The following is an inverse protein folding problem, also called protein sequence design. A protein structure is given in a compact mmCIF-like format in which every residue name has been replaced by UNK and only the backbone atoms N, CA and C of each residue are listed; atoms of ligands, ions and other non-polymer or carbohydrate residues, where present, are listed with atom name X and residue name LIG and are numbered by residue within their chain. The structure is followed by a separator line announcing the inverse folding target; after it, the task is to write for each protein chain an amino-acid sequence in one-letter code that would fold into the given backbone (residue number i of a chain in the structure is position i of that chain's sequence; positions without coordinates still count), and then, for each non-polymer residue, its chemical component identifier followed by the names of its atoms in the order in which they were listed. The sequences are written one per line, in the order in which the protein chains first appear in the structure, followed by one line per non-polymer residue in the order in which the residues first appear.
data_IF_296505455515
#
_entry.id   IF_296505455515
#
_cell.length_a   1.000
_cell.length_b   1.000
_cell.length_c   1.000
_cell.angle_alpha   90.00
_cell.angle_beta   90.00
_cell.angle_gamma   90.00
#
_symmetry.space_group_name_H-M   'P 1'
#
loop_
_entity.id
_entity.type
_entity.pdbx_description
1 polymer ?
#
# COMPACT_ATOMS: atom_id res chain seq x y z
N UNK A 1 -14.49 -9.92 -27.63
CA UNK A 1 -15.17 -8.58 -27.22
C UNK A 1 -16.50 -8.58 -26.69
N UNK A 2 -17.27 -8.51 -25.49
CA UNK A 2 -18.44 -8.91 -24.77
C UNK A 2 -18.63 -7.46 -23.99
N UNK A 3 -19.66 -6.52 -24.62
CA UNK A 3 -19.67 -5.48 -23.48
C UNK A 3 -21.19 -6.21 -22.68
N UNK A 4 -21.05 -5.66 -21.28
CA UNK A 4 -22.21 -6.47 -19.91
C UNK A 4 -22.60 -4.81 -19.34
N UNK A 5 -23.65 -5.46 -18.66
CA UNK A 5 -23.87 -4.62 -17.64
C UNK A 5 -24.01 -5.07 -16.15
N UNK A 6 -22.36 -4.61 -15.16
CA UNK A 6 -22.57 -4.66 -14.17
C UNK A 6 -23.98 -5.31 -12.98
N UNK A 7 -23.70 -5.88 -12.49
CA UNK A 7 -24.92 -7.04 -11.90
C UNK A 7 -25.11 -5.90 -10.50
N UNK A 8 -24.48 -5.05 -9.68
CA UNK A 8 -24.31 -4.60 -9.01
C UNK A 8 -24.68 -2.98 -9.10
N UNK A 9 -23.80 -2.40 -9.90
CA UNK A 9 -23.29 -1.21 -10.18
C UNK A 9 -24.75 -0.54 -11.29
N UNK A 10 -25.10 -1.61 -12.14
CA UNK A 10 -25.20 -1.28 -13.33
C UNK A 10 -24.81 -0.70 -14.38
N UNK A 11 -23.14 0.00 -14.15
CA UNK A 11 -22.27 0.45 -15.23
C UNK A 11 -21.92 -0.95 -16.43
N UNK A 12 -21.75 -0.09 -17.77
CA UNK A 12 -21.06 -0.58 -18.60
C UNK A 12 -19.96 -0.86 -18.52
N UNK A 13 -19.29 -2.31 -18.82
CA UNK A 13 -18.03 -2.89 -19.01
C UNK A 13 -17.89 -3.91 -20.11
N UNK A 14 -16.93 -3.85 -20.68
CA UNK A 14 -16.07 -4.54 -21.88
C UNK A 14 -15.18 -5.51 -21.02
N UNK A 15 -15.81 -6.72 -21.63
CA UNK A 15 -14.83 -7.93 -21.57
C UNK A 15 -14.16 -8.06 -22.64
N UNK A 16 -12.60 -8.83 -22.48
CA UNK A 16 -12.15 -8.39 -24.03
C UNK A 16 -11.74 -10.05 -24.42
N UNK A 17 -11.51 -9.98 -25.41
CA UNK A 17 -11.05 -11.51 -25.93
C UNK A 17 -9.67 -11.87 -25.09
N UNK A 18 -8.94 -10.97 -24.56
CA UNK A 18 -7.80 -10.97 -23.88
C UNK A 18 -8.12 -11.77 -22.25
N UNK A 19 -9.20 -11.15 -21.68
CA UNK A 19 -9.55 -11.78 -20.32
C UNK A 19 -10.18 -12.81 -21.07
N UNK A 20 -10.72 -13.30 -22.08
CA UNK A 20 -11.45 -14.45 -21.72
C UNK A 20 -10.40 -16.08 -22.34
N UNK A 21 -9.12 -15.58 -22.72
CA UNK A 21 -8.63 -16.28 -23.05
C UNK A 21 -7.71 -16.66 -21.66
N UNK A 22 -7.40 -15.05 -20.88
CA UNK A 22 -6.51 -15.80 -19.72
C UNK A 22 -7.61 -16.32 -18.56
N UNK A 23 -8.75 -16.07 -18.44
CA UNK A 23 -9.78 -17.08 -17.98
C UNK A 23 -9.35 -18.67 -18.36
N UNK A 24 -9.75 -18.84 -19.68
CA UNK A 24 -9.01 -20.15 -19.95
C UNK A 24 -7.68 -20.76 -19.60
N UNK A 25 -6.80 -19.99 -19.59
CA UNK A 25 -5.68 -20.01 -19.54
C UNK A 25 -5.52 -20.50 -18.05
N UNK A 26 -5.84 -20.18 -17.00
CA UNK A 26 -5.99 -19.86 -15.35
C UNK A 26 -6.78 -21.42 -15.11
N UNK A 27 -7.86 -21.57 -15.93
CA UNK A 27 -8.86 -22.58 -15.36
C UNK A 27 -8.46 -24.22 -14.82
N UNK A 28 -8.87 -24.30 -13.74
CA UNK A 28 -8.10 -25.49 -12.62
C UNK A 28 -8.49 -26.50 -13.63
N UNK A 29 -7.78 -27.57 -13.19
CA UNK A 29 -7.90 -29.13 -13.97
C UNK A 29 -8.17 -30.12 -12.45
N UNK A 30 -9.37 -31.03 -12.38
CA UNK A 30 -9.03 -31.80 -11.85
C UNK A 30 -9.23 -33.08 -12.06
N UNK A 31 -8.26 -34.03 -11.73
CA UNK A 31 -8.94 -35.60 -12.44
C UNK A 31 -9.07 -35.69 -13.62
N UNK A 32 -8.28 -34.81 -14.28
CA UNK A 32 -8.27 -34.65 -16.30
C UNK A 32 -9.54 -33.77 -16.40
N UNK A 33 -10.33 -33.43 -15.79
CA UNK A 33 -11.34 -32.34 -16.00
C UNK A 33 -11.23 -30.96 -15.77
N UNK A 34 -11.04 -30.33 -16.82
CA UNK A 34 -11.37 -28.22 -16.96
C UNK A 34 -12.25 -28.26 -16.60
N UNK A 35 -12.05 -27.08 -15.21
CA UNK A 35 -13.79 -26.40 -14.75
C UNK A 35 -13.55 -25.20 -14.88
N UNK A 36 -13.80 -24.51 -16.30
CA UNK A 36 -13.99 -23.29 -16.81
C UNK A 36 -14.55 -22.53 -16.03
N UNK A 37 -13.82 -21.10 -16.03
CA UNK A 37 -13.98 -19.69 -15.27
C UNK A 37 -14.85 -18.86 -16.60
N UNK A 38 -16.06 -18.35 -15.92
CA UNK A 38 -17.21 -18.05 -16.19
C UNK A 38 -16.70 -16.16 -16.62
N UNK A 39 -17.01 -15.25 -17.70
CA UNK A 39 -16.91 -14.48 -17.80
C UNK A 39 -17.36 -13.77 -16.88
N UNK A 40 -16.93 -12.21 -15.78
CA UNK A 40 -17.34 -11.69 -15.26
C UNK A 40 -18.60 -10.90 -15.17
N UNK A 41 -19.09 -11.12 -13.99
CA UNK A 41 -20.85 -10.51 -14.22
C UNK A 41 -20.74 -9.26 -13.30
N UNK A 42 -19.71 -8.89 -12.67
CA UNK A 42 -19.24 -7.52 -12.31
C UNK A 42 -17.92 -6.80 -12.90
N UNK A 43 -18.54 -5.12 -13.42
CA UNK A 43 -17.29 -4.68 -13.23
C UNK A 43 -15.99 -4.24 -12.77
N UNK A 44 -14.97 -3.94 -12.91
CA UNK A 44 -13.63 -4.13 -12.53
C UNK A 44 -13.61 -3.54 -11.07
N UNK A 45 -14.80 -2.37 -10.89
CA UNK A 45 -14.55 -1.97 -9.90
C UNK A 45 -15.43 -1.81 -8.89
N UNK A 46 -16.29 -3.01 -8.93
CA UNK A 46 -17.44 -3.85 -7.91
C UNK A 46 -16.64 -4.63 -7.57
N UNK A 47 -15.39 -5.15 -8.70
CA UNK A 47 -15.02 -6.70 -7.73
C UNK A 47 -13.87 -6.06 -6.91
N UNK A 48 -13.03 -5.07 -7.48
CA UNK A 48 -12.14 -4.12 -6.45
C UNK A 48 -12.95 -4.11 -5.26
N UNK A 49 -14.19 -3.34 -4.95
CA UNK A 49 -15.15 -3.30 -3.96
C UNK A 49 -15.37 -4.16 -2.98
N UNK A 50 -15.47 -5.64 -3.91
CA UNK A 50 -15.53 -6.83 -3.03
C UNK A 50 -14.41 -7.34 -2.03
N UNK A 51 -13.51 -7.34 -3.39
CA UNK A 51 -11.78 -7.86 -2.66
C UNK A 51 -11.23 -7.15 -1.31
N UNK A 52 -11.82 -5.65 -1.38
CA UNK A 52 -11.17 -4.86 -0.13
C UNK A 52 -12.09 -4.44 0.67
N UNK A 53 -13.13 -4.91 0.77
CA UNK A 53 -13.91 -4.80 1.71
C UNK A 53 -14.15 -5.23 2.72
N UNK A 54 -13.11 -6.21 3.38
CA UNK A 54 -13.10 -7.06 4.88
C UNK A 54 -11.56 -6.29 5.03
N UNK A 55 -11.25 -5.41 4.23
CA UNK A 55 -9.85 -4.66 4.77
C UNK A 55 -10.17 -3.29 5.42
N UNK A 56 -9.64 -3.25 6.88
CA UNK A 56 -9.65 -2.11 7.67
C UNK A 56 -8.42 -1.76 7.86
N UNK A 57 -7.54 -1.11 7.31
CA UNK A 57 -5.86 0.12 7.15
C UNK A 57 -5.73 0.90 8.31
N UNK A 58 -6.78 1.95 8.40
CA UNK A 58 -6.61 2.81 9.21
C UNK A 58 -7.91 3.47 10.29
N UNK A 59 -8.67 2.83 10.08
CA UNK A 59 -9.67 2.32 11.10
C UNK A 59 -9.74 2.12 12.56
N UNK A 60 -8.96 2.83 13.64
CA UNK A 60 -9.16 2.59 14.51
C UNK A 60 -10.71 2.55 15.92
N UNK A 61 -10.69 1.84 16.68
CA UNK A 61 -12.10 1.88 17.39
C UNK A 61 -11.73 1.45 18.75
N UNK A 62 -12.31 1.96 19.74
CA UNK A 62 -12.47 1.89 21.80
C UNK A 62 -13.27 0.71 21.51
N UNK A 63 -13.09 -0.82 21.85
CA UNK A 63 -13.77 -1.83 22.00
C UNK A 63 -13.55 -2.88 23.30
N UNK A 64 -14.24 -3.54 24.03
CA UNK A 64 -13.52 -4.91 25.25
C UNK A 64 -13.42 -5.57 24.10
N UNK A 65 -12.50 -6.24 24.43
CA UNK A 65 -11.72 -7.82 24.31
C UNK A 65 -13.15 -8.50 24.54
N UNK A 66 -14.02 -9.67 23.97
CA UNK A 66 -14.70 -10.67 23.88
C UNK A 66 -14.59 -11.81 24.75
N UNK A 67 -13.34 -11.54 25.08
CA UNK A 67 -12.75 -13.12 26.19
C UNK A 67 -12.64 -12.52 27.43
N UNK A 68 -11.81 -11.15 28.33
CA UNK A 68 -11.48 -10.67 29.27
C UNK A 68 -12.37 -9.43 29.71
N UNK A 69 -13.05 -9.12 28.54
CA UNK A 69 -13.99 -7.42 28.77
C UNK A 69 -13.16 -6.50 28.92
N UNK A 70 -11.76 -6.29 29.05
CA UNK A 70 -10.62 -5.09 28.95
C UNK A 70 -10.95 -4.65 28.28
N UNK A 71 -10.82 -3.20 27.72
CA UNK A 71 -10.94 -2.41 26.88
C UNK A 71 -9.43 -2.45 25.93
N UNK A 72 -9.62 -2.25 24.74
CA UNK A 72 -8.47 -2.93 23.69
C UNK A 72 -9.23 -1.72 22.55
N UNK A 73 -7.87 -1.23 21.87
CA UNK A 73 -7.73 -0.74 20.13
C UNK A 73 -7.85 -1.30 19.58
N UNK A 74 -9.05 -1.61 18.83
CA UNK A 74 -9.08 -2.71 17.44
C UNK A 74 -9.07 -2.46 16.20
N UNK A 75 -9.23 -2.82 15.15
CA UNK A 75 -9.59 -2.29 13.64
C UNK A 75 -10.85 -2.89 13.50
N UNK A 76 -11.54 -3.57 14.38
CA UNK A 76 -13.03 -3.77 14.41
C UNK A 76 -13.60 -3.16 15.04
N UNK A 77 -15.02 -2.40 14.53
CA UNK A 77 -15.83 -2.01 14.83
C UNK A 77 -16.72 -2.57 16.20
N UNK A 78 -17.22 -1.57 17.26
CA UNK A 78 -17.65 -2.24 18.70
C UNK A 78 -18.92 -3.28 18.11
N UNK A 79 -19.56 -3.17 17.31
CA UNK A 79 -20.70 -3.51 16.70
C UNK A 79 -20.40 -4.57 15.69
N UNK A 80 -19.29 -5.12 15.53
CA UNK A 80 -18.56 -6.49 14.32
C UNK A 80 -19.62 -7.32 15.41
N UNK A 81 -20.01 -8.45 14.13
CA UNK A 81 -20.24 -9.47 14.54
C UNK A 81 -19.32 -11.27 14.72
N UNK A 82 -18.37 -10.25 14.56
CA UNK A 82 -16.81 -11.33 14.70
C UNK A 82 -16.61 -11.76 16.24
N UNK A 83 -16.18 -12.42 17.16
CA UNK A 83 -15.66 -12.57 18.51
C UNK A 83 -14.13 -11.99 18.02
N UNK A 84 -14.10 -10.81 18.95
CA UNK A 84 -12.56 -9.71 19.04
C UNK A 84 -11.69 -9.86 20.45
N UNK A 85 -10.68 -10.41 20.51
CA UNK A 85 -9.51 -10.79 21.86
C UNK A 85 -8.57 -9.59 21.32
N UNK A 86 -7.76 -9.37 22.29
CA UNK A 86 -6.33 -8.86 22.27
C UNK A 86 -5.75 -9.68 21.54
N UNK A 87 -5.16 -9.43 21.09
CA UNK A 87 -3.45 -10.49 20.62
C UNK A 87 -2.47 -11.12 21.65
N UNK A 88 -2.79 -10.81 23.11
CA UNK A 88 -1.87 -11.76 23.61
C UNK A 88 -3.21 -12.53 24.48
N UNK A 89 -4.13 -13.04 24.54
CA UNK A 89 -5.51 -13.39 24.93
C UNK A 89 -5.22 -14.40 23.31
N UNK A 90 -5.64 -13.98 22.02
CA UNK A 90 -5.42 -15.05 21.34
C UNK A 90 -4.20 -15.96 20.88
N UNK A 91 -3.53 -15.51 21.69
CA UNK A 91 -1.54 -16.41 21.35
C UNK A 91 -1.47 -16.97 22.46
N UNK A 92 -2.66 -17.00 23.27
CA UNK A 92 -1.98 -17.70 24.48
C UNK A 92 -2.68 -19.28 24.58
N UNK A 93 -2.40 -20.01 25.88
CA UNK A 93 -3.33 -21.40 25.67
C UNK A 93 -4.95 -21.49 26.09
N UNK A 94 -5.60 -20.16 26.37
CA UNK A 94 -6.65 -19.75 26.16
C UNK A 94 -7.38 -20.07 25.06
N UNK A 95 -6.83 -20.03 24.24
CA UNK A 95 -7.35 -20.04 22.14
C UNK A 95 -6.80 -21.62 21.46
N UNK A 96 -7.49 -22.22 21.76
CA UNK A 96 -7.29 -23.94 21.40
C UNK A 96 -8.55 -23.84 19.93
N UNK A 97 -7.83 -23.84 18.68
CA UNK A 97 -8.36 -23.65 17.23
C UNK A 97 -9.01 -25.06 17.04
N UNK A 98 -8.73 -25.98 17.84
CA UNK A 98 -9.75 -27.09 17.67
C UNK A 98 -10.65 -27.57 18.21
N UNK A 99 -11.48 -26.71 19.01
CA UNK A 99 -12.54 -26.58 19.80
C UNK A 99 -13.72 -25.99 18.82
N UNK A 100 -12.91 -24.98 17.52
CA UNK A 100 -13.56 -24.64 16.95
C UNK A 100 -14.04 -25.54 15.78
N UNK A 101 -13.65 -26.49 15.87
CA UNK A 101 -13.67 -27.71 14.21
C UNK A 101 -15.05 -27.82 14.33
N UNK A 102 -15.51 -28.33 13.12
CA UNK A 102 -16.89 -28.74 12.51
C UNK A 102 -17.15 -29.15 11.70
N UNK A 103 -18.26 -30.58 11.46
CA UNK A 103 -17.84 -31.64 10.38
C UNK A 103 -18.26 -30.56 8.62
N UNK A 104 -17.77 -30.82 8.12
CA UNK A 104 -18.27 -30.26 6.44
C UNK A 104 -19.81 -31.19 5.89
N UNK A 105 -20.36 -30.06 5.58
CA UNK A 105 -21.77 -30.56 4.95
C UNK A 105 -21.75 -30.52 3.89
N UNK A 106 -21.84 -31.15 3.11
CA UNK A 106 -21.40 -31.48 1.29
C UNK A 106 -22.55 -31.55 0.29
N UNK A 107 -23.52 -31.37 1.21
CA UNK A 107 -25.11 -30.66 0.78
C UNK A 107 -25.00 -29.01 0.66
N UNK A 108 -24.36 -27.99 1.47
CA UNK A 108 -24.50 -26.89 1.63
C UNK A 108 -22.91 -26.03 0.83
N UNK A 109 -23.38 -24.33 0.27
CA UNK A 109 -22.20 -23.97 -0.13
C UNK A 109 -20.75 -24.02 0.72
N UNK A 110 -19.68 -24.22 -0.08
CA UNK A 110 -18.20 -24.30 1.36
C UNK A 110 -18.22 -22.70 2.10
N UNK A 111 -18.60 -21.56 1.51
CA UNK A 111 -17.90 -20.57 1.55
C UNK A 111 -19.40 -19.67 3.03
N UNK A 112 -20.76 -20.30 2.55
CA UNK A 112 -21.93 -19.82 3.54
C UNK A 112 -21.03 -20.89 4.75
N UNK A 113 -20.42 -22.06 5.03
CA UNK A 113 -19.98 -22.73 6.59
C UNK A 113 -18.93 -21.97 6.82
N UNK A 114 -18.33 -21.90 6.18
CA UNK A 114 -16.99 -21.21 6.06
C UNK A 114 -17.34 -19.46 7.25
N UNK A 115 -18.06 -18.95 6.37
CA UNK A 115 -18.43 -17.51 7.06
C UNK A 115 -19.30 -17.34 8.19
N UNK A 116 -19.92 -18.85 8.66
CA UNK A 116 -20.74 -19.10 9.84
C UNK A 116 -19.44 -19.48 10.78
N UNK A 117 -18.72 -20.32 10.68
CA UNK A 117 -17.18 -20.89 11.01
C UNK A 117 -16.54 -18.98 11.65
N UNK A 118 -16.14 -18.85 11.00
CA UNK A 118 -15.72 -17.09 10.74
C UNK A 118 -16.45 -16.17 12.27
N UNK A 119 -17.67 -16.84 12.17
CA UNK A 119 -17.91 -15.60 13.00
C UNK A 119 -17.86 -16.30 15.11
N UNK A 120 -17.31 -17.94 14.37
CA UNK A 120 -17.65 -18.07 16.09
C UNK A 120 -16.04 -18.18 16.46
N UNK A 121 -14.82 -18.93 15.41
CA UNK A 121 -13.38 -18.27 15.80
C UNK A 121 -12.79 -17.14 16.06
N UNK A 122 -12.57 -17.02 17.30
CA UNK A 122 -11.73 -15.57 17.76
C UNK A 122 -10.86 -15.17 16.82
N UNK A 123 -10.64 -13.98 16.44
CA UNK A 123 -9.73 -12.68 15.74
C UNK A 123 -9.17 -12.23 16.67
N UNK A 124 -7.80 -11.72 16.39
CA UNK A 124 -7.24 -10.77 16.53
C UNK A 124 -7.83 -9.43 16.86
N UNK A 125 -7.35 -8.38 17.75
CA UNK A 125 -7.56 -7.28 17.35
C UNK A 125 -7.10 -6.85 16.60
N UNK A 126 -5.77 -6.70 16.28
CA UNK A 126 -4.92 -5.87 15.31
C UNK A 126 -4.03 -6.77 15.11
N UNK A 127 -3.77 -6.91 13.62
CA UNK A 127 -2.33 -7.81 13.13
C UNK A 127 -0.78 -6.95 13.23
N UNK A 128 -0.35 -7.44 14.45
CA UNK A 128 0.87 -6.95 14.80
C UNK A 128 1.79 -7.92 15.24
N UNK A 129 3.00 -7.70 15.44
CA UNK A 129 3.79 -8.38 15.62
C UNK A 129 4.91 -7.58 16.46
N UNK A 130 5.45 -8.51 17.76
CA UNK A 130 7.02 -7.65 18.16
C UNK A 130 7.10 -6.18 18.32
N UNK A 131 5.99 -5.50 18.88
CA UNK A 131 6.13 -3.89 18.46
C UNK A 131 6.10 -3.27 20.02
N UNK A 132 6.93 -2.32 20.04
CA UNK A 132 7.24 -1.23 21.33
C UNK A 132 6.60 -0.39 21.58
N UNK A 133 5.85 0.41 22.84
CA UNK A 133 5.44 1.58 22.52
C UNK A 133 4.78 2.00 21.37
N UNK A 134 3.77 0.93 20.33
CA UNK A 134 3.21 1.52 19.65
C UNK A 134 1.54 0.93 19.12
N UNK A 135 0.33 1.14 20.23
CA UNK A 135 -0.25 1.13 20.23
C UNK A 135 -1.66 1.02 19.25
N UNK A 136 -1.59 1.79 18.41
CA UNK A 136 -2.40 2.95 17.32
C UNK A 136 -1.68 2.19 16.39
N UNK A 137 -1.49 1.55 15.63
CA UNK A 137 -0.91 0.86 14.34
C UNK A 137 -1.29 -0.89 14.07
N UNK A 138 -1.47 -0.86 12.37
CA UNK A 138 -2.23 -2.38 12.19
C UNK A 138 -1.22 -2.99 11.12
N UNK A 139 -1.11 -3.66 10.87
CA UNK A 139 -0.57 -4.82 9.90
C UNK A 139 1.17 -4.40 9.30
N UNK A 140 1.62 -4.19 11.15
CA UNK A 140 3.06 -3.52 10.87
C UNK A 140 3.82 -4.68 12.53
N UNK A 141 4.92 -4.47 11.96
CA UNK A 141 5.69 -5.60 13.02
C UNK A 141 7.61 -4.49 13.56
N UNK A 142 8.00 -5.74 14.39
CA UNK A 142 9.13 -4.85 14.74
C UNK A 142 9.14 -3.21 15.19
N UNK A 143 8.33 -2.24 15.39
CA UNK A 143 7.91 -1.03 15.29
C UNK A 143 8.26 -0.82 16.81
N UNK A 144 8.68 0.59 16.73
CA UNK A 144 9.49 0.66 18.30
C UNK A 144 8.76 2.67 18.09
N UNK A 145 8.00 2.99 19.10
CA UNK A 145 7.40 3.95 19.66
C UNK A 145 6.89 4.95 18.43
N UNK A 146 6.24 4.16 17.40
CA UNK A 146 5.48 4.61 16.62
C UNK A 146 3.90 4.71 16.84
N UNK A 147 3.17 6.07 16.20
CA UNK A 147 1.78 6.37 16.33
C UNK A 147 1.27 6.58 15.35
N UNK A 148 0.07 5.74 15.01
CA UNK A 148 -0.92 6.08 13.41
C UNK A 148 0.04 5.75 12.26
N UNK A 149 0.54 4.11 12.46
CA UNK A 149 1.49 3.77 11.11
C UNK A 149 0.64 2.72 11.10
N UNK A 150 0.54 2.29 9.48
CA UNK A 150 0.37 0.97 9.19
C UNK A 150 0.84 0.41 7.56
N UNK A 151 0.98 -0.44 7.79
CA UNK A 151 2.09 -1.84 6.90
C UNK A 151 3.03 -1.05 6.89
N UNK A 152 4.04 -1.49 7.71
CA UNK A 152 5.23 -0.89 8.40
C UNK A 152 5.87 -2.04 8.87
N UNK A 153 7.08 -1.81 8.99
CA UNK A 153 8.17 -3.47 9.52
C UNK A 153 9.53 -2.41 9.42
N UNK A 154 10.20 -2.62 10.87
CA UNK A 154 11.10 -1.68 11.84
C UNK A 154 11.21 -0.24 11.61
N UNK A 155 9.99 0.32 11.49
CA UNK A 155 9.58 1.82 11.60
C UNK A 155 10.35 2.02 13.33
N UNK A 156 11.24 3.14 13.68
CA UNK A 156 11.34 3.93 14.83
C UNK A 156 10.84 5.55 14.71
N UNK A 157 10.41 5.81 16.06
CA UNK A 157 9.98 7.33 16.47
C UNK A 157 8.92 8.13 15.13
N UNK A 158 8.16 7.23 14.53
CA UNK A 158 7.53 7.75 13.06
C UNK A 158 5.76 7.77 13.72
N UNK A 159 5.32 8.65 12.76
CA UNK A 159 4.20 9.24 13.00
C UNK A 159 3.29 9.21 11.70
N UNK A 160 1.42 8.96 11.37
CA UNK A 160 0.53 9.51 10.87
C UNK A 160 1.06 8.90 9.54
N UNK A 161 1.88 7.70 9.30
CA UNK A 161 2.60 7.40 7.96
C UNK A 161 1.80 5.58 7.47
N UNK A 162 2.21 5.80 6.20
CA UNK A 162 1.94 4.17 5.55
C UNK A 162 3.20 4.12 4.97
N UNK A 163 3.43 2.41 5.23
CA UNK A 163 4.31 1.55 4.29
C UNK A 163 5.74 1.81 4.95
N UNK A 164 5.73 2.55 5.85
CA UNK A 164 7.59 2.55 6.12
C UNK A 164 8.47 0.99 6.65
N UNK A 165 9.87 0.56 5.80
CA UNK A 165 10.31 0.02 5.77
C UNK A 165 11.81 0.69 6.43
N UNK A 166 12.13 -0.04 7.17
CA UNK A 166 13.40 0.41 8.36
C UNK A 166 13.36 2.24 8.05
N UNK A 167 12.78 2.79 8.49
CA UNK A 167 12.50 3.76 8.34
C UNK A 167 12.47 4.66 9.77
N UNK A 168 13.04 5.65 10.15
CA UNK A 168 13.04 6.63 11.61
C UNK A 168 13.03 7.52 11.09
N UNK A 169 12.48 8.67 12.32
CA UNK A 169 11.83 9.84 12.25
C UNK A 169 11.17 10.30 10.97
N UNK A 170 10.26 9.34 10.68
CA UNK A 170 9.32 10.12 9.75
C UNK A 170 7.87 10.34 9.76
N UNK A 171 7.24 11.43 9.79
CA UNK A 171 5.92 12.00 10.15
C UNK A 171 5.05 12.34 8.20
N UNK A 172 3.81 11.95 8.72
CA UNK A 172 2.91 12.12 7.00
C UNK A 172 3.60 11.27 5.85
N UNK A 173 4.25 10.49 5.99
CA UNK A 173 4.76 9.77 4.98
C UNK A 173 4.22 8.48 4.37
N UNK A 174 4.61 8.63 2.63
CA UNK A 174 3.91 7.27 2.28
C UNK A 174 4.74 6.86 1.16
N UNK A 175 5.39 5.14 1.54
CA UNK A 175 6.13 4.38 0.84
C UNK A 175 7.54 5.00 1.42
N UNK A 176 8.35 5.03 3.05
CA UNK A 176 9.19 5.66 2.82
C UNK A 176 10.15 4.03 2.94
N UNK A 177 11.16 3.96 2.45
CA UNK A 177 12.20 2.82 2.27
C UNK A 177 13.46 3.69 2.99
N UNK A 178 14.18 2.79 4.01
CA UNK A 178 15.53 3.16 4.85
C UNK A 178 15.57 5.05 5.27
N UNK A 179 14.56 5.47 5.16
CA UNK A 179 14.70 7.15 5.29
C UNK A 179 14.36 7.24 6.23
N UNK A 180 15.61 8.69 7.12
CA UNK A 180 15.48 9.20 8.23
C UNK A 180 14.64 10.93 8.15
N UNK A 181 14.08 11.06 9.41
CA UNK A 181 14.10 12.45 8.95
C UNK A 181 13.46 13.12 7.82
N UNK A 182 12.38 12.43 7.83
CA UNK A 182 11.23 12.35 6.44
C UNK A 182 10.03 13.37 7.03
N UNK A 183 9.67 14.10 6.38
CA UNK A 183 8.49 14.80 6.65
C UNK A 183 7.26 15.00 5.43
N UNK A 184 6.21 14.77 5.25
CA UNK A 184 5.39 14.68 4.17
C UNK A 184 6.40 14.53 3.01
N UNK A 185 6.55 13.34 2.70
CA UNK A 185 7.69 12.57 1.45
C UNK A 185 6.45 11.26 0.97
N UNK A 186 6.36 11.34 -0.59
CA UNK A 186 5.83 10.39 -0.77
C UNK A 186 6.87 9.62 -1.89
N UNK A 187 6.76 8.05 -1.57
CA UNK A 187 7.48 7.04 -2.62
C UNK A 187 9.31 7.75 -2.46
N UNK A 188 9.35 7.19 -1.26
CA UNK A 188 11.17 7.81 -1.40
C UNK A 188 11.88 6.55 -1.26
N UNK A 189 13.18 6.79 -1.52
CA UNK A 189 14.12 5.23 -1.24
C UNK A 189 15.30 6.02 -1.01
N UNK A 190 15.86 5.60 0.36
CA UNK A 190 17.08 5.80 0.77
C UNK A 190 17.50 7.24 1.10
N UNK A 191 16.67 8.33 1.76
CA UNK A 191 16.68 9.89 1.65
C UNK A 191 16.57 9.77 3.13
N UNK A 192 17.59 10.88 3.49
CA UNK A 192 18.44 11.40 4.74
C UNK A 192 17.39 13.05 4.82
N UNK A 193 17.11 13.47 6.24
CA UNK A 193 16.79 15.21 6.54
C UNK A 193 16.15 15.46 4.97
N UNK A 194 14.80 14.98 4.59
CA UNK A 194 14.18 15.06 3.13
C UNK A 194 12.90 15.55 3.85
N UNK A 195 12.67 16.52 3.11
CA UNK A 195 10.99 17.54 3.27
C UNK A 195 10.10 17.72 2.24
N UNK A 196 9.09 17.26 2.33
CA UNK A 196 7.77 17.24 0.65
C UNK A 196 8.06 16.91 -0.29
N UNK A 197 9.09 16.20 -0.43
CA UNK A 197 9.80 15.47 -1.70
C UNK A 197 8.57 14.29 -1.94
N UNK A 198 8.56 13.91 -3.19
CA UNK A 198 7.75 13.42 -4.15
C UNK A 198 8.69 12.45 -5.10
N UNK A 199 8.30 11.13 -5.35
CA UNK A 199 9.54 10.35 -6.40
C UNK A 199 11.20 10.74 -6.41
N UNK A 200 11.50 11.01 -5.40
CA UNK A 200 12.84 11.47 -5.23
C UNK A 200 13.56 10.19 -4.63
N UNK A 201 15.01 9.46 -4.91
CA UNK A 201 15.51 8.80 -4.85
C UNK A 201 16.97 8.91 -4.38
N UNK A 202 17.82 8.27 -3.34
CA UNK A 202 18.91 8.84 -2.87
C UNK A 202 19.38 10.56 -2.50
N UNK A 203 17.95 11.43 -2.58
CA UNK A 203 18.31 12.89 -2.49
C UNK A 203 18.82 12.82 -0.86
N UNK A 204 19.49 13.86 -0.23
CA UNK A 204 19.71 14.31 1.31
C UNK A 204 19.62 15.52 1.26
N UNK A 205 19.38 16.60 2.40
CA UNK A 205 19.30 17.63 2.97
C UNK A 205 18.15 18.45 2.25
N UNK A 206 17.26 18.00 1.21
CA UNK A 206 16.21 18.69 0.47
C UNK A 206 15.01 18.83 0.81
N UNK A 207 14.44 19.70 0.11
CA UNK A 207 12.98 20.26 0.29
C UNK A 207 12.59 20.72 -1.42
N UNK A 208 11.18 19.78 -1.24
CA UNK A 208 10.38 20.24 -2.23
C UNK A 208 11.18 19.96 -3.84
N UNK A 209 11.46 18.44 -3.79
CA UNK A 209 11.38 17.62 -4.73
C UNK A 209 10.76 17.01 -5.18
N UNK A 210 10.58 16.70 -6.64
CA UNK A 210 9.96 16.31 -7.37
C UNK A 210 10.71 15.23 -8.71
N UNK A 211 10.79 13.70 -8.82
CA UNK A 211 11.43 13.33 -9.51
C UNK A 211 13.05 13.67 -9.60
N UNK A 212 13.22 13.80 -8.75
CA UNK A 212 14.87 14.01 -8.46
C UNK A 212 15.42 12.40 -8.10
N UNK A 213 16.65 12.41 -8.55
CA UNK A 213 17.63 11.46 -7.70
C UNK A 213 19.36 12.39 -7.71
N UNK A 214 19.58 11.29 -6.40
CA UNK A 214 21.37 11.98 -5.94
C UNK A 214 21.69 13.35 -5.92
N UNK A 215 19.92 13.82 -5.66
CA UNK A 215 20.19 15.42 -5.00
C UNK A 215 20.73 15.84 -4.07
N UNK A 216 21.39 16.45 -3.59
CA UNK A 216 21.88 17.10 -2.03
C UNK A 216 21.70 18.44 -2.10
N UNK A 217 21.72 19.29 -0.59
CA UNK A 217 21.11 20.66 -0.62
C UNK A 217 20.38 20.83 -1.70
N UNK A 218 19.11 20.58 -2.11
CA UNK A 218 18.38 21.02 -2.95
C UNK A 218 17.10 21.68 -2.56
N UNK A 219 16.60 22.62 -3.05
CA UNK A 219 15.28 23.26 -2.97
C UNK A 219 14.39 23.62 -4.18
N UNK A 220 13.38 23.06 -4.24
CA UNK A 220 12.14 23.74 -4.85
C UNK A 220 12.56 22.77 -6.30
N UNK A 221 13.06 21.62 -6.46
CA UNK A 221 13.66 21.38 -7.89
C UNK A 221 12.86 19.91 -8.47
N UNK A 222 13.00 19.64 -9.54
CA UNK A 222 12.46 18.89 -10.37
C UNK A 222 13.37 18.28 -11.06
N UNK A 223 12.73 16.91 -12.11
CA UNK A 223 13.78 16.07 -12.81
C UNK A 223 15.42 16.22 -13.02
N UNK A 224 15.83 16.74 -11.96
CA UNK A 224 17.14 16.65 -11.48
C UNK A 224 17.95 15.35 -11.16
N UNK A 225 19.00 15.02 -11.58
CA UNK A 225 20.25 13.65 -11.38
C UNK A 225 21.57 14.45 -11.01
N UNK A 226 21.90 13.96 -9.65
CA UNK A 226 23.26 13.89 -9.20
C UNK A 226 23.45 15.45 -8.90
N UNK A 227 22.84 16.45 -8.71
CA UNK A 227 23.04 18.22 -8.36
C UNK A 227 22.87 18.42 -6.98
N UNK A 228 23.89 19.45 -6.82
CA UNK A 228 24.37 20.18 -5.42
C UNK A 228 23.78 21.83 -5.35
N UNK A 229 23.36 21.81 -4.39
CA UNK A 229 22.51 23.90 -4.41
C UNK A 229 22.41 24.26 -5.03
N UNK A 230 21.27 23.22 -6.03
CA UNK A 230 20.32 23.76 -6.83
C UNK A 230 18.77 24.36 -6.14
N UNK A 231 18.38 25.52 -6.43
CA UNK A 231 17.07 26.20 -5.91
C UNK A 231 16.41 26.63 -7.29
N UNK A 232 15.31 26.12 -7.41
CA UNK A 232 14.48 26.14 -8.72
C UNK A 232 14.88 26.21 -10.09
N UNK A 233 15.46 24.94 -9.94
CA UNK A 233 16.25 23.69 -10.85
C UNK A 233 17.46 25.29 -11.58
N UNK A 234 17.81 26.22 -10.78
CA UNK A 234 19.27 26.87 -11.05
C UNK A 234 20.46 26.71 -10.15
N UNK A 235 21.49 26.56 -10.61
CA UNK A 235 22.82 26.32 -9.52
C UNK A 235 22.72 27.55 -9.35
N UNK A 236 22.96 27.41 -7.80
CA UNK A 236 23.18 28.85 -6.58
C UNK A 236 24.43 28.06 -5.92
N UNK A 237 25.21 29.02 -5.11
CA UNK A 237 26.03 28.66 -3.99
C UNK A 237 25.67 27.69 -2.92
N UNK A 238 26.90 27.37 -2.44
CA UNK A 238 26.27 26.88 -0.61
C UNK A 238 25.59 27.88 -0.01
N UNK A 239 26.05 29.02 0.07
CA UNK A 239 25.72 30.81 1.07
C UNK A 239 24.12 31.01 0.75
N UNK A 240 23.99 30.80 -0.96
CA UNK A 240 22.59 31.36 -1.28
C UNK A 240 21.76 29.85 -0.37
N UNK A 241 22.21 28.54 -0.67
CA UNK A 241 21.40 27.35 0.02
C UNK A 241 20.74 27.48 1.50
N UNK A 242 22.05 28.18 1.92
CA UNK A 242 22.39 27.70 4.20
C UNK A 242 21.31 29.12 4.18
N UNK A 243 21.40 30.38 3.55
CA UNK A 243 20.53 31.48 3.80
C UNK A 243 19.33 30.90 3.64
N UNK A 244 18.59 30.24 2.60
CA UNK A 244 17.55 29.51 2.14
C UNK A 244 17.00 28.95 3.09
N UNK A 245 17.64 28.16 3.72
CA UNK A 245 17.60 26.97 4.90
C UNK A 245 17.08 27.95 6.43
N UNK A 246 18.22 28.82 6.18
CA UNK A 246 18.24 29.48 7.75
C UNK A 246 16.00 30.08 7.79
N UNK A 247 16.20 30.75 6.70
CA UNK A 247 14.90 31.74 6.64
C UNK A 247 13.65 30.83 6.76
N UNK A 248 13.74 29.44 6.01
CA UNK A 248 12.39 28.18 6.49
C UNK A 248 12.47 27.87 7.86
N UNK A 249 13.88 28.07 8.12
CA UNK A 249 13.56 27.82 9.81
C UNK A 249 13.18 28.37 10.64
N UNK A 250 13.77 29.44 10.84
CA UNK A 250 13.60 30.50 11.29
C UNK A 250 11.70 31.69 10.92
N UNK A 251 11.55 31.20 9.73
CA UNK A 251 10.09 31.83 9.05
C UNK A 251 8.91 31.23 10.74
N UNK A 252 8.08 32.46 10.60
CA UNK A 252 7.00 32.09 10.93
C UNK A 252 5.70 31.08 10.18
N UNK A 253 4.99 30.43 10.79
CA UNK A 253 4.39 29.08 10.04
C UNK A 253 3.70 29.87 8.49
N UNK A 254 2.73 30.98 9.06
CA UNK A 254 2.09 31.49 7.65
C UNK A 254 3.45 31.59 6.69
N UNK A 255 4.38 32.44 6.61
CA UNK A 255 5.37 32.68 6.11
C UNK A 255 6.03 31.69 5.45
N UNK A 256 6.15 30.23 6.28
CA UNK A 256 6.80 28.83 5.94
C UNK A 256 5.70 28.53 4.70
N UNK A 257 4.63 28.66 5.15
CA UNK A 257 2.87 28.34 4.04
C UNK A 257 3.33 28.83 2.83
N UNK A 258 3.29 29.87 2.93
CA UNK A 258 4.12 30.89 1.63
C UNK A 258 5.26 30.69 0.79
N UNK A 259 5.96 30.79 1.36
CA UNK A 259 7.46 30.12 0.65
C UNK A 259 6.91 28.40 0.07
N UNK A 260 6.60 27.54 0.77
CA UNK A 260 6.08 26.41 0.15
C UNK A 260 5.11 26.36 -0.56
N UNK A 261 3.79 26.83 -0.79
CA UNK A 261 3.46 27.36 -1.75
C UNK A 261 3.84 28.41 -2.48
N UNK A 262 4.42 28.94 -3.38
CA UNK A 262 5.52 29.43 -4.18
C UNK A 262 6.38 28.59 -5.09
N UNK A 263 6.92 27.67 -3.76
CA UNK A 263 7.81 26.38 -4.71
C UNK A 263 7.08 25.90 -5.25
N UNK A 264 5.54 25.26 -4.59
CA UNK A 264 4.91 24.33 -5.68
C UNK A 264 4.66 24.77 -6.73
N UNK A 265 3.94 26.21 -7.03
CA UNK A 265 3.67 26.43 -8.15
C UNK A 265 4.88 27.05 -8.76
N UNK A 266 6.00 26.93 -8.78
CA UNK A 266 7.40 26.48 -9.79
C UNK A 266 7.17 25.22 -10.28
N UNK A 267 6.99 24.36 -9.15
CA UNK A 267 7.09 22.90 -9.68
C UNK A 267 6.52 22.67 -10.82
N UNK A 268 4.74 22.91 -10.14
CA UNK A 268 3.67 22.67 -11.54
C UNK A 268 4.21 23.45 -12.69
N UNK A 269 5.18 24.27 -12.98
CA UNK A 269 5.87 24.72 -14.12
C UNK A 269 6.72 23.52 -15.02
N UNK A 270 6.98 22.88 -14.54
CA UNK A 270 7.98 21.74 -14.67
C UNK A 270 7.10 20.51 -16.28
N UNK A 271 7.70 19.70 -16.65
CA UNK A 271 7.22 18.68 -17.39
C UNK A 271 6.94 17.44 -16.47
N UNK A 272 6.15 17.05 -16.32
CA UNK A 272 6.00 15.99 -15.34
C UNK A 272 6.03 14.57 -16.26
N UNK A 273 6.75 13.27 -15.56
CA UNK A 273 6.34 12.16 -16.07
C UNK A 273 5.38 11.46 -16.27
N UNK A 274 5.07 11.15 -17.83
CA UNK A 274 3.91 10.52 -18.22
C UNK A 274 3.45 9.02 -17.46
N UNK A 275 4.49 8.43 -17.12
CA UNK A 275 4.78 7.24 -15.88
C UNK A 275 5.64 7.21 -15.53
N UNK A 276 6.29 6.25 -14.01
CA UNK A 276 7.37 6.28 -13.86
C UNK A 276 7.82 4.81 -13.90
N UNK A 277 8.37 4.52 -15.12
CA UNK A 277 8.38 2.71 -15.82
C UNK A 277 9.89 3.02 -16.37
N UNK A 278 10.03 1.22 -15.76
CA UNK A 278 11.95 1.34 -16.54
C UNK A 278 11.63 -0.12 -16.96
N UNK A 279 12.52 -0.39 -18.63
CA UNK A 279 12.56 -1.73 -18.82
C UNK A 279 11.44 -2.52 -19.23
N UNK A 280 10.62 -2.20 -19.29
CA UNK A 280 9.35 -2.43 -19.89
C UNK A 280 8.91 -2.62 -21.13
N UNK A 281 8.22 -3.74 -21.57
CA UNK A 281 7.70 -3.94 -22.89
C UNK A 281 6.42 -4.25 -23.07
N UNK A 282 5.54 -3.38 -23.66
CA UNK A 282 4.12 -4.00 -24.08
C UNK A 282 3.56 -3.62 -22.70
N UNK A 283 3.37 -2.18 -22.09
CA UNK A 283 3.06 -2.32 -20.48
C UNK A 283 2.21 -1.38 -20.49
N UNK A 284 1.64 -1.01 -19.49
CA UNK A 284 0.15 0.65 -19.58
C UNK A 284 0.23 0.15 -17.78
N UNK A 285 0.51 1.38 -17.20
CA UNK A 285 0.31 1.78 -16.01
C UNK A 285 1.07 2.95 -15.61
N UNK A 286 1.27 3.20 -14.26
CA UNK A 286 2.35 3.64 -13.59
C UNK A 286 2.74 2.74 -12.71
N UNK A 287 4.15 3.12 -12.11
CA UNK A 287 5.50 2.54 -11.56
C UNK A 287 5.09 1.14 -11.96
N UNK A 288 5.86 0.80 -13.02
CA UNK A 288 5.99 -0.66 -13.94
C UNK A 288 7.62 -0.65 -13.92
N UNK A 289 8.39 -1.45 -13.42
CA UNK A 289 9.26 -2.02 -13.69
C UNK A 289 9.57 -3.65 -13.96
N UNK A 290 10.57 -3.57 -14.94
CA UNK A 290 11.09 -4.94 -15.65
C UNK A 290 10.30 -5.67 -16.07
N UNK A 291 8.77 -5.49 -16.49
CA UNK A 291 7.75 -5.94 -16.43
C UNK A 291 7.44 -6.13 -18.08
N UNK A 292 6.79 -7.03 -18.70
CA UNK A 292 5.96 -7.46 -19.99
C UNK A 292 4.56 -7.95 -19.96
N UNK A 293 4.18 -7.63 -21.24
CA UNK A 293 2.81 -7.82 -21.37
C UNK A 293 1.69 -7.42 -20.50
N UNK A 294 1.84 -5.87 -19.34
CA UNK A 294 1.38 -5.79 -18.37
C UNK A 294 0.50 -4.53 -18.03
N UNK A 295 -0.45 -4.83 -17.40
CA UNK A 295 -1.42 -3.63 -17.12
C UNK A 295 -1.37 -3.59 -15.69
N UNK A 296 -1.08 -2.01 -14.89
CA UNK A 296 -1.55 -1.95 -13.51
C UNK A 296 -0.80 -1.01 -12.97
N UNK A 297 -0.65 -1.15 -11.57
CA UNK A 297 0.49 -0.01 -10.65
C UNK A 297 0.98 -0.95 -10.03
N UNK A 298 2.08 -0.42 -8.97
CA UNK A 298 2.99 -0.97 -8.84
C UNK A 298 3.65 -2.18 -9.01
N UNK A 299 4.14 -2.59 -10.13
CA UNK A 299 4.59 -3.53 -10.97
C UNK A 299 6.25 -4.15 -10.91
N UNK A 300 6.58 -5.19 -10.63
CA UNK A 300 7.83 -5.75 -10.77
C UNK A 300 8.00 -6.88 -11.25
N UNK A 301 9.09 -7.34 -11.80
CA UNK A 301 8.91 -8.67 -12.83
C UNK A 301 7.55 -9.78 -13.11
N UNK A 302 6.79 -8.61 -13.29
CA UNK A 302 5.55 -9.50 -14.02
C UNK A 302 5.21 -9.99 -15.34
N UNK A 303 4.11 -10.70 -15.40
CA UNK A 303 3.80 -11.74 -16.47
C UNK A 303 2.40 -10.79 -16.64
N UNK A 304 1.58 -11.01 -18.03
CA UNK A 304 0.26 -11.44 -18.39
C UNK A 304 -1.10 -10.79 -16.84
N UNK A 305 -0.48 -9.50 -16.20
CA UNK A 305 -1.20 -9.08 -15.05
C UNK A 305 -2.44 -7.81 -15.55
N UNK A 306 -3.30 -8.11 -14.87
CA UNK A 306 -4.48 -7.40 -15.01
C UNK A 306 -4.75 -6.36 -13.83
N UNK A 307 -5.30 -5.28 -13.89
CA UNK A 307 -5.21 -4.52 -12.90
C UNK A 307 -5.14 -4.89 -11.31
N UNK A 308 -3.93 -4.21 -11.42
CA UNK A 308 -3.13 -4.54 -10.23
C UNK A 308 -2.82 -3.31 -9.38
N UNK A 309 -2.30 -3.46 -7.95
CA UNK A 309 -2.30 -2.61 -6.88
C UNK A 309 -0.69 -3.30 -6.30
N UNK A 310 0.45 -3.18 -5.91
CA UNK A 310 1.33 -3.81 -5.73
C UNK A 310 1.57 -5.53 -5.90
N UNK A 311 2.91 -5.11 -6.93
CA UNK A 311 3.05 -6.55 -7.14
C UNK A 311 4.66 -6.55 -6.70
N UNK A 312 5.29 -8.12 -6.79
CA UNK A 312 6.77 -8.32 -7.02
C UNK A 312 6.82 -9.15 -8.42
N UNK A 313 7.58 -10.38 -7.68
CA UNK A 313 8.17 -11.59 -8.66
C UNK A 313 6.81 -12.19 -9.83
N UNK A 314 5.67 -11.45 -9.62
CA UNK A 314 4.75 -12.05 -10.44
C UNK A 314 4.45 -13.22 -11.36
N UNK A 315 3.51 -13.68 -11.89
CA UNK A 315 3.27 -14.55 -12.82
C UNK A 315 1.81 -14.38 -13.58
N UNK A 316 1.30 -15.52 -13.91
CA UNK A 316 -0.27 -15.01 -14.44
C UNK A 316 -1.22 -14.59 -13.66
N UNK A 317 -1.65 -13.28 -13.44
CA UNK A 317 -2.35 -12.42 -12.60
C UNK A 317 -3.83 -12.43 -13.03
N UNK A 318 -4.18 -11.67 -12.06
CA UNK A 318 -5.85 -11.09 -12.31
C UNK A 318 -6.13 -9.71 -11.62
N UNK A 319 -7.04 -9.38 -10.81
CA UNK A 319 -7.73 -8.43 -10.46
C UNK A 319 -6.85 -8.08 -9.08
N UNK A 320 -6.04 -8.50 -8.69
CA UNK A 320 -5.20 -8.31 -7.48
C UNK A 320 -5.42 -7.44 -6.00
N UNK A 321 -5.26 -6.38 -5.80
CA UNK A 321 -5.41 -5.50 -5.05
C UNK A 321 -4.70 -5.52 -3.40
N UNK A 322 -3.25 -4.91 -3.34
CA UNK A 322 -2.23 -5.74 -2.20
C UNK A 322 -1.51 -6.00 -2.21
N UNK A 323 -0.39 -5.78 -2.57
CA UNK A 323 0.69 -6.98 -2.14
C UNK A 323 0.59 -8.44 -2.57
N UNK A 324 1.72 -8.83 -3.18
CA UNK A 324 2.19 -10.54 -3.70
C UNK A 324 3.01 -10.90 -3.92
N UNK A 325 4.13 -10.86 -3.31
CA UNK A 325 5.72 -11.04 -3.20
C UNK A 325 5.41 -12.32 -4.62
N UNK A 326 6.26 -13.23 -3.85
CA UNK A 326 6.73 -14.48 -5.03
C UNK A 326 5.73 -15.25 -5.91
N UNK A 327 4.54 -14.56 -6.00
CA UNK A 327 3.57 -15.61 -6.44
C UNK A 327 3.44 -15.73 -7.92
N UNK A 328 2.36 -16.96 -8.31
CA UNK A 328 2.37 -17.91 -9.51
C UNK A 328 0.94 -17.71 -10.25
N UNK A 329 0.32 -18.67 -10.20
CA UNK A 329 -0.75 -18.22 -10.89
C UNK A 329 -2.26 -17.55 -10.01
N UNK A 330 -2.73 -16.65 -9.68
CA UNK A 330 -3.74 -15.71 -9.12
C UNK A 330 -5.18 -15.74 -9.81
N UNK A 331 -5.91 -15.30 -9.18
CA UNK A 331 -7.15 -15.32 -9.98
C UNK A 331 -8.08 -14.52 -8.77
N UNK A 332 -8.90 -13.35 -9.10
CA UNK A 332 -9.62 -12.11 -8.03
C UNK A 332 -8.63 -12.12 -6.87
N UNK A 333 -7.60 -11.97 -7.12
CA UNK A 333 -6.39 -11.84 -5.60
C UNK A 333 -6.84 -10.96 -4.52
N UNK A 334 -6.27 -10.93 -3.69
CA UNK A 334 -5.98 -9.93 -2.44
C UNK A 334 -4.67 -9.80 -1.80
N UNK A 335 -4.22 -10.20 -0.57
CA UNK A 335 -3.23 -10.03 -0.26
C UNK A 335 -2.71 -11.50 -0.01
N UNK A 336 -1.60 -11.68 -1.52
CA UNK A 336 -0.79 -13.11 -1.79
C UNK A 336 0.41 -13.17 -1.09
N UNK A 337 0.47 -14.20 -0.33
CA UNK A 337 2.43 -14.25 -0.39
C UNK A 337 2.71 -15.36 -1.33
#
# INVERSE_FOLDING_TARGET
MITKNCQQCQAEFEVTDADLAFLKKIAPTFDGRTFEIPAPSLCPECRRQKRIAWRNVGNFYKRKSDLSGKEIISCFAPNSTFKIWHLNEWMSDQFDPYEYGRDFDFTRPFFEQLFELSKDVPLPHMNVARNENSEFINNSSDCKNCYLIENSTEAEDSLYSLGLFYSKDCVDCFKAFESESCYECINIEKCYDCYFCKDSTNCSESFLLEDCNGCKNCYGCANLSNKQYWIFNEEKTKEDFENLKNNLLEAPVEQRGEIIKKAKSILAKFPKKFAHATSNENCQGDYIFHSKNSNGFFLDNCEDVSNSTSLSYCKDFSNVDYWGDHSEICYESAEIG
#
